data_IF_821948139089
#
_entry.id   IF_821948139089
#
_cell.length_a   1.000
_cell.length_b   1.000
_cell.length_c   1.000
_cell.angle_alpha   90.00
_cell.angle_beta   90.00
_cell.angle_gamma   90.00
#
_symmetry.space_group_name_H-M   'P 1'
#
loop_
_entity.id
_entity.type
_entity.pdbx_description
1 polymer ?
#
# COMPACT_ATOMS: atom_id res chain seq x y z
N UNK A 1 16.47 -7.70 -3.40
CA UNK A 1 16.19 -7.19 -2.21
C UNK A 1 17.26 -7.65 -1.52
N UNK A 2 17.56 -6.98 -0.09
CA UNK A 2 19.07 -6.52 0.44
C UNK A 2 18.75 -7.57 1.71
N UNK A 3 17.74 -7.11 2.37
CA UNK A 3 17.59 -7.60 3.79
C UNK A 3 15.66 -8.40 4.13
N UNK A 4 15.62 -8.33 4.76
CA UNK A 4 14.04 -8.92 5.35
C UNK A 4 13.63 -8.35 6.15
N UNK A 5 12.51 -7.59 6.75
CA UNK A 5 12.04 -7.54 8.35
C UNK A 5 11.56 -9.01 8.67
N UNK A 6 12.07 -9.00 10.16
CA UNK A 6 11.22 -10.19 10.39
C UNK A 6 10.62 -9.88 11.99
N UNK A 7 9.18 -9.97 12.49
CA UNK A 7 8.52 -9.90 13.40
C UNK A 7 9.28 -10.35 14.88
N UNK A 8 9.66 -9.98 15.83
CA UNK A 8 9.72 -10.73 16.63
C UNK A 8 8.86 -11.47 17.36
N UNK A 9 8.54 -12.77 18.17
CA UNK A 9 7.56 -13.00 18.69
C UNK A 9 6.40 -12.66 20.02
N UNK A 10 6.93 -11.67 20.00
CA UNK A 10 6.73 -10.33 20.92
C UNK A 10 5.59 -9.62 20.17
N UNK A 11 5.38 -9.81 18.79
CA UNK A 11 4.78 -8.67 17.84
C UNK A 11 3.66 -9.38 16.86
N UNK A 12 3.34 -8.57 16.54
CA UNK A 12 1.84 -9.45 15.32
C UNK A 12 1.51 -8.00 14.76
N UNK A 13 0.64 -7.92 13.73
CA UNK A 13 0.19 -6.48 12.96
C UNK A 13 -0.92 -5.85 13.77
N UNK A 14 -1.18 -6.06 15.24
CA UNK A 14 -1.84 -4.70 15.68
C UNK A 14 -1.13 -4.12 16.53
N UNK A 15 0.12 -4.37 17.56
CA UNK A 15 1.15 -3.77 17.72
C UNK A 15 1.88 -2.83 16.74
N UNK A 16 2.55 -3.96 15.35
CA UNK A 16 3.04 -3.21 14.45
C UNK A 16 2.19 -1.82 13.91
N UNK A 17 0.41 -1.85 14.03
CA UNK A 17 0.25 -1.12 13.16
C UNK A 17 -0.25 -0.01 14.33
N UNK A 18 -0.36 0.03 15.62
CA UNK A 18 0.04 0.87 16.47
C UNK A 18 0.56 1.14 16.58
N UNK A 19 2.10 0.69 16.31
CA UNK A 19 3.23 1.51 16.94
C UNK A 19 3.62 2.37 15.60
N UNK A 20 3.09 2.02 14.23
CA UNK A 20 3.25 3.25 13.20
C UNK A 20 2.41 4.22 13.31
N UNK A 21 1.16 4.47 13.95
CA UNK A 21 0.43 5.22 14.06
C UNK A 21 0.51 6.07 14.90
N UNK A 22 0.80 5.63 16.44
CA UNK A 22 1.57 6.08 17.11
C UNK A 22 2.45 7.19 16.90
N UNK A 23 3.71 6.97 15.85
CA UNK A 23 4.65 7.64 15.55
C UNK A 23 3.88 9.30 14.49
N UNK A 24 2.76 8.69 13.96
CA UNK A 24 2.49 9.93 13.31
C UNK A 24 1.43 10.68 13.84
N UNK A 25 0.75 10.04 15.24
CA UNK A 25 -0.24 11.04 15.69
C UNK A 25 0.32 11.41 16.89
N UNK A 26 -0.83 13.42 17.13
CA UNK A 26 -0.38 13.87 17.99
C UNK A 26 -1.79 14.23 18.86
N UNK A 27 -1.55 14.53 20.20
CA UNK A 27 -2.72 14.73 20.68
C UNK A 27 -4.17 15.90 20.58
N UNK A 28 -3.68 16.90 19.26
CA UNK A 28 -4.16 17.75 18.16
C UNK A 28 -4.99 16.48 17.03
N UNK A 29 -4.61 15.95 16.87
CA UNK A 29 -4.72 14.96 15.75
C UNK A 29 -5.97 13.81 15.94
N UNK A 30 -5.36 13.30 17.18
CA UNK A 30 -6.39 11.69 17.70
C UNK A 30 -7.47 12.45 18.12
N UNK A 31 -8.07 13.97 18.21
CA UNK A 31 -9.25 14.24 18.86
C UNK A 31 -10.14 14.01 17.35
N UNK A 32 -9.94 14.39 15.97
CA UNK A 32 -10.12 14.49 14.73
C UNK A 32 -10.47 13.29 13.89
N UNK A 33 -10.13 12.55 14.95
CA UNK A 33 -10.11 11.10 14.15
C UNK A 33 -11.48 10.60 14.68
N UNK A 34 -12.59 10.09 13.85
CA UNK A 34 -13.91 9.81 13.70
C UNK A 34 -13.53 7.91 13.18
N UNK A 35 -12.94 7.23 12.31
CA UNK A 35 -12.60 6.42 12.35
C UNK A 35 -11.20 5.61 11.97
N UNK A 36 -10.97 4.68 12.56
CA UNK A 36 -9.93 3.58 12.03
C UNK A 36 -10.17 2.73 10.78
N UNK A 37 -9.69 2.39 10.00
CA UNK A 37 -9.49 1.84 9.20
C UNK A 37 -8.11 0.57 8.78
N UNK A 38 -8.34 -0.88 9.14
CA UNK A 38 -7.50 -1.20 9.23
C UNK A 38 -7.03 -2.24 7.98
N UNK A 39 -5.68 -2.58 7.32
CA UNK A 39 -6.33 -3.06 5.88
C UNK A 39 -5.12 -3.67 6.34
N UNK A 40 -5.30 -5.25 6.18
CA UNK A 40 -4.57 -5.84 6.62
C UNK A 40 -5.00 -7.86 5.73
N UNK A 41 -4.06 -8.72 5.59
CA UNK A 41 -4.30 -10.03 4.95
C UNK A 41 -3.59 -11.19 6.12
N UNK A 42 -3.13 -10.27 7.20
CA UNK A 42 -2.96 -11.04 8.53
C UNK A 42 -3.60 -10.89 9.93
N UNK A 43 -4.84 -10.82 9.75
CA UNK A 43 -5.70 -10.48 10.79
C UNK A 43 -5.60 -11.43 11.86
N UNK A 44 -6.36 -11.08 12.87
CA UNK A 44 -5.91 -12.45 14.01
C UNK A 44 -6.95 -13.00 14.44
N UNK A 45 -8.41 -12.08 13.67
CA UNK A 45 -9.72 -12.79 14.13
C UNK A 45 -10.63 -12.75 12.98
N UNK A 46 -11.52 -13.43 12.82
CA UNK A 46 -12.26 -13.46 11.81
C UNK A 46 -13.31 -12.69 11.97
N UNK A 47 -13.60 -12.08 13.36
CA UNK A 47 -14.99 -11.86 13.72
C UNK A 47 -14.66 -10.30 14.29
N UNK A 48 -13.80 -10.11 14.89
CA UNK A 48 -13.49 -9.15 15.80
C UNK A 48 -12.36 -8.26 14.98
N UNK A 49 -12.30 -7.18 14.68
CA UNK A 49 -11.87 -6.38 13.89
C UNK A 49 -10.12 -5.61 14.96
N UNK A 50 -9.15 -6.16 13.66
CA UNK A 50 -7.87 -5.53 14.34
C UNK A 50 -7.70 -3.78 14.81
N UNK A 51 -8.75 -3.08 14.25
CA UNK A 51 -9.02 -2.14 14.30
C UNK A 51 -9.10 -1.01 15.80
N UNK A 52 -10.40 -2.30 16.45
CA UNK A 52 -10.49 -1.92 17.90
C UNK A 52 -9.65 -2.25 18.92
N UNK A 53 -8.22 -3.67 18.39
CA UNK A 53 -7.49 -3.22 19.31
C UNK A 53 -6.52 -2.08 19.01
N UNK A 54 -6.21 -2.05 17.75
CA UNK A 54 -5.14 -0.49 17.57
C UNK A 54 -6.04 0.46 18.40
N UNK A 55 -7.01 0.93 18.02
CA UNK A 55 -7.67 1.93 18.86
C UNK A 55 -8.02 2.24 20.06
N UNK A 56 -7.49 1.27 20.39
CA UNK A 56 -7.67 0.80 22.60
C UNK A 56 -6.35 1.33 22.60
N UNK A 57 -5.18 0.69 21.80
CA UNK A 57 -3.88 0.78 22.19
C UNK A 57 -3.32 2.23 22.09
N UNK A 58 -4.14 3.19 20.87
CA UNK A 58 -4.06 4.36 20.99
C UNK A 58 -4.62 5.12 21.87
N UNK A 59 -5.70 4.79 22.53
CA UNK A 59 -6.29 5.34 23.43
C UNK A 59 -7.50 6.43 22.69
N UNK A 60 -7.78 5.98 21.87
CA UNK A 60 -8.86 6.86 20.89
C UNK A 60 -10.35 6.80 21.35
N UNK A 61 -11.07 7.72 21.26
CA UNK A 61 -12.42 8.27 21.51
C UNK A 61 -13.79 6.58 21.53
N UNK A 62 -14.64 6.14 22.23
CA UNK A 62 -15.31 5.37 22.05
C UNK A 62 -16.18 5.71 21.02
N UNK A 63 -16.60 6.62 20.83
CA UNK A 63 -16.86 7.03 19.39
C UNK A 63 -16.19 7.18 17.81
N UNK A 64 -15.47 6.47 17.70
CA UNK A 64 -14.41 5.91 16.73
C UNK A 64 -15.01 4.90 15.85
N UNK A 65 -15.34 5.08 14.91
CA UNK A 65 -15.38 3.93 13.83
C UNK A 65 -14.25 2.64 13.54
N UNK A 66 -14.41 1.61 13.95
CA UNK A 66 -13.57 0.77 13.49
C UNK A 66 -13.59 0.04 12.21
N UNK A 67 -13.31 -0.35 11.32
CA UNK A 67 -13.38 -1.23 10.72
C UNK A 67 -11.68 -1.89 10.09
N UNK A 68 -12.17 -3.70 9.48
CA UNK A 68 -10.94 -4.48 9.30
C UNK A 68 -11.18 -4.57 7.96
N UNK A 69 -10.67 -3.91 6.63
CA UNK A 69 -10.77 -4.38 5.11
C UNK A 69 -9.89 -5.53 4.74
N UNK A 70 -10.16 -6.04 3.94
CA UNK A 70 -9.41 -7.85 3.09
C UNK A 70 -9.40 -7.59 1.58
N UNK A 71 -8.79 -7.20 0.92
CA UNK A 71 -8.60 -7.87 -0.56
C UNK A 71 -7.30 -7.39 -0.95
N UNK A 72 -6.21 -8.97 -0.18
CA UNK A 72 -4.80 -9.09 -0.60
C UNK A 72 -4.56 -7.77 -0.37
N UNK A 73 -3.25 -7.33 -1.36
CA UNK A 73 -2.48 -6.17 -1.18
C UNK A 73 -3.42 -4.82 -1.37
N UNK A 74 -4.79 -5.00 -1.88
CA UNK A 74 -5.17 -3.37 -2.34
C UNK A 74 -6.13 -2.71 -1.64
N UNK A 75 -5.81 -3.86 -0.30
CA UNK A 75 -7.20 -3.25 0.74
C UNK A 75 -6.67 -2.25 1.28
N UNK A 76 -5.55 -1.35 1.75
CA UNK A 76 -4.91 -0.42 1.88
C UNK A 76 -5.66 0.92 0.72
N UNK A 77 -5.66 0.47 -0.18
CA UNK A 77 -5.93 1.31 -1.69
C UNK A 77 -7.08 1.29 -1.45
N UNK A 78 -8.21 0.61 -1.23
CA UNK A 78 -9.46 0.61 -0.93
C UNK A 78 -9.81 1.11 0.19
N UNK A 79 -9.21 1.25 0.82
CA UNK A 79 -9.57 1.41 2.19
C UNK A 79 -9.06 3.08 2.23
N UNK A 80 -8.04 3.58 1.58
CA UNK A 80 -8.35 5.71 1.24
C UNK A 80 -8.87 5.87 0.19
N UNK A 81 -10.10 4.80 -0.84
CA UNK A 81 -11.25 5.54 -1.51
C UNK A 81 -12.19 5.68 -0.97
N UNK A 82 -12.30 5.06 0.32
CA UNK A 82 -13.53 5.00 1.11
C UNK A 82 -13.42 5.69 2.29
N UNK A 83 -12.13 6.05 2.86
CA UNK A 83 -11.52 7.22 3.47
C UNK A 83 -11.68 8.38 3.32
N UNK A 84 -11.25 8.72 1.65
CA UNK A 84 -12.12 9.65 1.00
C UNK A 84 -13.83 10.46 0.75
N UNK A 85 -14.47 9.25 0.82
CA UNK A 85 -15.86 9.50 0.84
C UNK A 85 -16.07 9.62 2.21
N UNK A 86 -15.45 9.60 3.55
CA UNK A 86 -15.92 9.94 4.71
C UNK A 86 -15.51 11.29 4.74
N UNK A 87 -14.24 11.53 4.52
CA UNK A 87 -14.12 13.29 4.42
C UNK A 87 -14.46 14.22 3.73
N UNK A 88 -14.68 13.50 2.41
CA UNK A 88 -15.68 14.15 1.48
C UNK A 88 -17.43 14.78 1.82
N UNK A 89 -17.79 13.75 2.91
CA UNK A 89 -18.96 14.44 3.38
C UNK A 89 -19.12 14.73 4.85
N UNK A 90 -17.84 14.88 5.28
CA UNK A 90 -17.60 15.27 6.66
C UNK A 90 -16.29 15.70 7.09
N UNK A 91 -15.75 17.06 6.18
CA UNK A 91 -14.86 17.74 6.13
C UNK A 91 -14.32 17.75 7.16
N UNK A 92 -14.67 18.07 8.60
CA UNK A 92 -13.87 18.04 10.03
C UNK A 92 -13.61 16.79 10.43
N UNK A 93 -13.95 15.73 10.08
CA UNK A 93 -13.35 14.04 10.41
C UNK A 93 -11.56 13.84 9.44
N UNK A 94 -11.16 13.04 10.55
CA UNK A 94 -10.05 12.67 9.47
C UNK A 94 -10.10 11.01 9.86
N UNK A 95 -10.05 10.40 8.74
CA UNK A 95 -9.80 9.02 9.14
C UNK A 95 -8.27 8.23 9.08
N UNK A 96 -8.02 7.74 10.30
CA UNK A 96 -6.70 6.84 9.96
C UNK A 96 -6.65 5.58 9.51
N UNK A 97 -5.93 5.50 8.18
CA UNK A 97 -5.79 4.00 7.34
C UNK A 97 -4.73 3.67 7.82
N UNK A 98 -4.35 1.88 8.62
CA UNK A 98 -3.30 1.90 9.00
C UNK A 98 -3.27 0.44 8.02
N UNK A 99 -2.24 0.52 6.92
CA UNK A 99 -2.00 -0.89 6.08
C UNK A 99 -0.53 -1.67 7.40
N UNK A 100 -0.95 -3.33 7.59
CA UNK A 100 0.13 -3.94 8.42
C UNK A 100 -0.37 -5.15 7.99
N UNK A 101 1.36 -5.86 7.51
CA UNK A 101 1.09 -7.32 7.39
C UNK A 101 2.70 -7.99 8.15
N UNK A 102 2.34 -9.10 7.99
CA UNK A 102 3.33 -10.00 8.03
C UNK A 102 3.04 -11.43 6.97
N UNK A 103 4.20 -11.18 5.93
CA UNK A 103 4.19 -11.58 4.43
C UNK A 103 4.47 -13.54 5.00
N UNK A 104 3.84 -14.48 4.68
CA UNK A 104 3.49 -15.67 4.92
C UNK A 104 4.09 -16.37 3.62
N UNK A 105 4.88 -16.84 3.10
CA UNK A 105 5.00 -18.10 2.10
C UNK A 105 5.44 -19.41 2.48
N UNK A 106 5.68 -19.65 3.70
CA UNK A 106 6.53 -20.75 3.96
C UNK A 106 8.05 -21.45 3.31
N UNK A 107 8.72 -21.98 4.30
CA UNK A 107 9.96 -22.20 4.76
C UNK A 107 10.47 -22.83 3.43
N UNK A 108 11.46 -22.70 2.89
CA UNK A 108 12.34 -23.55 1.63
C UNK A 108 11.26 -23.52 0.36
N UNK A 109 10.43 -22.23 0.15
CA UNK A 109 9.75 -21.81 -0.90
C UNK A 109 10.69 -20.72 -1.55
N UNK A 110 9.78 -20.56 -2.96
CA UNK A 110 10.60 -19.18 -3.77
C UNK A 110 9.95 -17.89 -3.29
N UNK A 111 9.21 -17.96 -2.62
CA UNK A 111 8.33 -16.34 -2.09
C UNK A 111 8.73 -15.98 -0.83
N UNK A 112 9.78 -17.24 -0.04
CA UNK A 112 10.61 -16.89 1.05
C UNK A 112 11.52 -15.75 1.36
N UNK A 113 12.20 -15.35 0.39
CA UNK A 113 13.05 -14.46 -0.18
C UNK A 113 12.52 -13.28 0.03
N UNK A 114 10.95 -13.18 -0.66
CA UNK A 114 10.18 -11.86 -0.80
C UNK A 114 9.72 -11.64 0.57
N UNK A 115 9.61 -12.30 1.39
CA UNK A 115 9.18 -11.74 2.80
C UNK A 115 9.48 -10.91 3.56
N UNK A 116 8.32 -10.35 4.37
CA UNK A 116 8.53 -8.89 5.22
C UNK A 116 7.52 -8.65 5.91
N UNK A 117 7.91 -7.86 6.92
CA UNK A 117 6.86 -7.19 7.99
C UNK A 117 6.50 -5.99 8.43
N UNK A 118 5.92 -5.33 8.92
CA UNK A 118 5.54 -4.13 9.41
C UNK A 118 4.19 -3.24 9.16
N UNK A 119 4.37 -2.00 9.00
CA UNK A 119 2.87 -1.56 9.23
C UNK A 119 3.48 0.25 8.19
N UNK A 120 2.34 0.12 7.45
CA UNK A 120 2.51 2.05 7.64
C UNK A 120 1.28 2.76 7.80
N UNK A 121 0.91 3.72 8.58
CA UNK A 121 -0.11 4.62 8.80
C UNK A 121 -0.19 6.20 8.46
N UNK A 122 -1.84 5.98 7.71
CA UNK A 122 -1.84 7.23 7.13
C UNK A 122 -3.03 8.27 7.58
N UNK A 123 -3.02 9.48 7.40
CA UNK A 123 -3.90 10.18 8.24
C UNK A 123 -4.33 10.95 6.65
N UNK A 124 -5.81 10.47 6.69
CA UNK A 124 -6.67 11.18 5.21
C UNK A 124 -7.88 12.50 5.91
N UNK A 125 -7.58 13.49 5.51
CA UNK A 125 -8.30 14.57 5.50
C UNK A 125 -8.56 15.80 4.81
N UNK A 126 -8.99 16.32 5.32
CA UNK A 126 -9.52 17.39 3.80
C UNK A 126 -8.40 18.37 3.57
N UNK A 127 -7.04 18.80 4.89
CA UNK A 127 -5.95 19.57 4.82
C UNK A 127 -4.99 18.65 4.20
N UNK A 128 -4.46 18.07 3.40
CA UNK A 128 -3.54 17.41 3.35
C UNK A 128 -1.92 17.98 3.67
N UNK A 129 -1.01 17.52 4.22
CA UNK A 129 0.07 17.85 4.11
C UNK A 129 1.42 17.53 3.42
N UNK A 130 1.11 16.39 2.66
CA UNK A 130 2.40 15.35 1.82
C UNK A 130 2.04 15.69 0.71
N UNK A 131 0.36 15.45 0.32
CA UNK A 131 -0.24 14.56 -0.73
C UNK A 131 -1.57 15.02 -0.90
N UNK A 132 -1.89 15.37 -1.91
CA UNK A 132 -3.42 15.58 -2.31
C UNK A 132 -4.13 14.64 -3.58
N UNK A 133 -4.99 13.68 -2.71
CA UNK A 133 -5.37 12.52 -3.77
C UNK A 133 -6.16 13.01 -4.70
N UNK A 134 -6.76 12.79 -6.16
CA UNK A 134 -7.14 13.11 -7.47
C UNK A 134 -8.40 12.45 -7.33
N UNK A 135 -9.32 12.78 -7.93
CA UNK A 135 -10.29 12.39 -7.77
C UNK A 135 -10.71 10.85 -9.08
N UNK A 136 -10.11 11.03 -10.03
CA UNK A 136 -9.87 9.80 -11.04
C UNK A 136 -9.22 8.59 -10.45
N UNK A 137 -9.64 7.95 -10.33
CA UNK A 137 -9.25 6.08 -10.02
C UNK A 137 -9.93 5.48 -10.85
N UNK A 138 -9.24 4.36 -10.90
CA UNK A 138 -9.27 3.37 -12.01
C UNK A 138 -9.10 1.85 -11.17
N UNK A 139 -10.13 1.28 -11.28
CA UNK A 139 -9.86 -0.44 -10.60
C UNK A 139 -9.92 -1.14 -11.75
N UNK A 140 -9.43 -2.68 -11.40
CA UNK A 140 -9.63 -3.90 -12.32
C UNK A 140 -9.48 -5.15 -11.75
N UNK A 141 -10.42 -5.63 -12.12
CA UNK A 141 -10.82 -7.03 -11.13
C UNK A 141 -11.02 -8.31 -11.91
N UNK A 142 -10.67 -9.32 -11.47
CA UNK A 142 -11.08 -10.38 -11.98
C UNK A 142 -10.79 -11.74 -11.35
N UNK A 143 -12.03 -12.45 -11.09
CA UNK A 143 -11.98 -13.84 -10.44
C UNK A 143 -10.88 -14.83 -10.99
N UNK A 144 -9.72 -14.85 -10.30
CA UNK A 144 -8.38 -15.41 -10.72
C UNK A 144 -7.73 -15.97 -9.88
N UNK A 145 -6.72 -17.21 -9.66
CA UNK A 145 -6.15 -17.84 -8.50
C UNK A 145 -4.50 -17.46 -9.10
N UNK A 146 -4.02 -16.41 -8.90
CA UNK A 146 -2.86 -16.35 -9.14
C UNK A 146 -2.23 -16.17 -7.45
N UNK A 147 -2.39 -16.12 -6.86
CA UNK A 147 -2.50 -15.60 -5.08
C UNK A 147 -3.48 -15.87 -4.70
N UNK A 148 -3.79 -16.77 -3.64
CA UNK A 148 -4.97 -16.42 -2.40
C UNK A 148 -4.00 -17.54 -0.97
N UNK A 149 -4.96 -17.43 0.11
CA UNK A 149 -4.73 -17.74 0.86
C UNK A 149 -6.24 -18.79 1.50
N UNK A 150 -6.66 -19.87 1.49
CA UNK A 150 -7.70 -20.30 2.10
C UNK A 150 -7.85 -20.02 3.41
N UNK A 151 -9.09 -20.04 4.22
CA UNK A 151 -9.12 -20.13 5.78
C UNK A 151 -8.37 -21.94 6.37
N UNK A 152 -7.93 -22.75 5.24
CA UNK A 152 -7.12 -23.71 6.04
C UNK A 152 -5.78 -23.51 6.03
N UNK A 153 -5.25 -22.62 5.21
CA UNK A 153 -3.65 -22.24 5.40
C UNK A 153 -3.34 -21.42 5.63
N UNK A 154 -2.50 -21.80 6.46
CA UNK A 154 -1.40 -20.24 6.99
C UNK A 154 -0.73 -19.76 6.36
N UNK A 155 -0.57 -20.21 4.95
CA UNK A 155 0.99 -19.55 4.34
C UNK A 155 -0.05 -19.56 2.62
N UNK A 156 0.38 -18.14 1.85
CA UNK A 156 0.01 -18.06 0.57
C UNK A 156 0.15 -19.05 -0.27
N UNK A 157 -0.86 -19.37 -1.22
CA UNK A 157 -0.41 -20.05 -2.42
C UNK A 157 -0.44 -18.86 -3.40
N UNK A 158 0.30 -19.76 -4.29
CA UNK A 158 0.96 -18.87 -5.33
C UNK A 158 1.08 -19.48 -6.86
N UNK A 159 0.66 -19.35 -7.87
CA UNK A 159 1.53 -19.57 -9.38
C UNK A 159 2.24 -18.37 -9.46
N UNK A 160 3.61 -18.15 -9.11
CA UNK A 160 4.72 -16.93 -9.61
C UNK A 160 4.34 -16.29 -10.90
N UNK A 161 4.76 -17.59 -11.83
CA UNK A 161 4.38 -16.94 -13.52
C UNK A 161 3.52 -16.25 -13.80
N UNK A 162 2.68 -16.32 -13.74
CA UNK A 162 1.04 -16.59 -13.82
C UNK A 162 0.61 -15.52 -13.15
N UNK A 163 0.89 -14.91 -11.99
CA UNK A 163 0.86 -13.75 -11.23
C UNK A 163 1.62 -13.07 -11.41
N UNK A 164 2.76 -13.19 -12.24
CA UNK A 164 3.76 -11.72 -12.54
C UNK A 164 3.14 -11.70 -14.06
N UNK A 165 2.66 -12.29 -14.49
CA UNK A 165 1.94 -11.86 -15.73
C UNK A 165 0.49 -10.84 -16.10
N UNK A 166 -0.17 -11.43 -14.98
CA UNK A 166 -1.14 -10.85 -14.08
C UNK A 166 -1.14 -9.36 -13.70
N UNK A 167 -0.52 -9.21 -13.10
CA UNK A 167 -0.05 -8.14 -12.71
C UNK A 167 0.60 -7.36 -13.65
N UNK A 168 1.27 -7.54 -14.75
CA UNK A 168 1.51 -6.60 -15.28
C UNK A 168 0.32 -6.11 -16.44
N UNK A 169 -0.76 -6.68 -16.72
CA UNK A 169 -1.86 -7.03 -17.68
C UNK A 169 -2.79 -5.81 -16.97
N UNK A 170 -2.93 -6.02 -15.36
CA UNK A 170 -3.98 -5.45 -14.68
C UNK A 170 -3.26 -4.08 -15.05
N UNK A 171 -2.02 -3.73 -14.40
CA UNK A 171 -1.25 -2.46 -14.49
C UNK A 171 -1.69 -1.51 -16.03
N UNK A 172 -1.09 -2.89 -16.81
CA UNK A 172 -1.45 -1.74 -18.20
C UNK A 172 -2.75 -1.35 -18.73
N UNK A 173 -3.79 -2.36 -18.02
CA UNK A 173 -5.53 -2.09 -18.50
C UNK A 173 -5.80 -0.81 -17.25
N UNK A 174 -5.50 -0.58 -16.45
CA UNK A 174 -5.79 0.26 -15.32
C UNK A 174 -5.48 1.77 -15.92
N UNK A 175 -3.73 1.96 -16.10
CA UNK A 175 -3.02 2.61 -16.60
C UNK A 175 -4.22 2.90 -17.97
N UNK A 176 -4.54 2.25 -18.99
CA UNK A 176 -4.62 2.74 -20.20
C UNK A 176 -6.09 3.16 -19.75
N UNK A 177 -6.87 2.40 -19.22
CA UNK A 177 -8.35 3.21 -18.84
C UNK A 177 -8.22 4.75 -18.42
N UNK A 178 -7.18 4.78 -17.32
CA UNK A 178 -7.12 6.39 -16.87
C UNK A 178 -6.56 7.09 -17.82
N UNK A 179 -5.91 6.83 -18.83
CA UNK A 179 -5.27 7.68 -19.66
C UNK A 179 -6.67 8.20 -20.09
N UNK A 180 -7.37 6.93 -20.94
CA UNK A 180 -8.71 7.83 -21.50
C UNK A 180 -9.71 8.67 -20.60
N UNK A 181 -9.38 7.97 -19.90
CA UNK A 181 -10.37 9.18 -18.68
C UNK A 181 -10.37 10.57 -18.39
N UNK A 182 -9.14 10.75 -18.36
CA UNK A 182 -7.64 11.94 -17.94
C UNK A 182 -7.09 12.71 -19.16
N UNK A 183 -7.22 12.13 -20.25
CA UNK A 183 -6.39 12.75 -21.24
C UNK A 183 -4.62 12.61 -20.95
N UNK A 184 -4.47 12.17 -19.89
CA UNK A 184 -3.16 12.37 -19.33
C UNK A 184 -2.24 11.42 -19.69
N UNK A 185 -1.06 11.93 -19.74
CA UNK A 185 0.33 11.12 -20.89
C UNK A 185 1.44 10.88 -19.73
N UNK A 186 2.17 9.76 -19.95
CA UNK A 186 3.45 9.51 -19.58
C UNK A 186 3.83 10.55 -18.97
N UNK A 187 4.42 11.76 -20.04
CA UNK A 187 5.28 13.15 -19.18
C UNK A 187 4.20 13.75 -18.45
N UNK A 188 3.28 13.41 -17.87
CA UNK A 188 2.64 15.04 -17.19
C UNK A 188 3.01 13.52 -15.65
N UNK A 189 3.46 12.69 -15.28
CA UNK A 189 4.14 12.19 -13.97
C UNK A 189 5.13 12.16 -14.32
N UNK A 190 6.07 12.98 -12.73
CA UNK A 190 7.35 12.60 -12.38
C UNK A 190 7.89 11.87 -12.19
N UNK A 191 6.81 11.00 -11.54
CA UNK A 191 7.57 9.64 -10.97
C UNK A 191 5.63 8.56 -11.11
N UNK A 192 6.36 7.14 -11.03
CA UNK A 192 5.31 6.11 -10.61
C UNK A 192 5.65 5.10 -9.29
N UNK A 193 4.92 4.90 -8.65
CA UNK A 193 5.14 3.77 -7.59
C UNK A 193 4.04 2.71 -7.88
N UNK A 194 4.68 1.55 -7.56
CA UNK A 194 4.50 0.17 -7.48
C UNK A 194 4.38 -0.51 -6.13
N UNK A 195 2.92 -1.31 -6.15
CA UNK A 195 2.96 -2.55 -5.42
C UNK A 195 3.77 -3.22 -5.64
N UNK A 196 4.89 -3.83 -4.65
CA UNK A 196 6.36 -4.57 -4.64
C UNK A 196 6.27 -5.56 -3.98
N UNK A 197 5.40 -6.70 -4.44
CA UNK A 197 5.78 -8.10 -3.89
C UNK A 197 7.21 -8.24 -3.70
N UNK A 198 8.21 -8.69 -4.67
CA UNK A 198 9.59 -8.25 -4.51
C UNK A 198 9.72 -7.13 -5.39
N UNK A 199 11.71 -6.80 -5.21
CA UNK A 199 11.72 -5.39 -6.07
C UNK A 199 12.09 -5.52 -7.44
N UNK A 200 12.30 -6.28 -8.17
CA UNK A 200 11.81 -6.15 -9.16
C UNK A 200 10.72 -6.25 -10.22
N UNK A 201 9.92 -5.98 -9.06
CA UNK A 201 7.93 -6.53 -9.85
C UNK A 201 7.94 -5.05 -10.32
N UNK A 202 7.98 -3.98 -9.58
CA UNK A 202 7.83 -2.43 -10.05
C UNK A 202 8.24 -2.00 -11.44
N UNK A 203 9.86 -2.49 -11.87
CA UNK A 203 10.36 -2.90 -13.15
C UNK A 203 9.99 -3.44 -14.34
N UNK A 204 9.27 -4.67 -13.65
CA UNK A 204 8.53 -5.59 -14.55
C UNK A 204 7.58 -5.03 -15.48
N UNK A 205 7.03 -4.13 -14.03
CA UNK A 205 5.31 -3.15 -14.83
C UNK A 205 5.67 -1.64 -15.23
N UNK A 206 6.93 -1.33 -14.71
CA UNK A 206 7.12 0.09 -16.05
C UNK A 206 7.52 -0.15 -17.17
N UNK A 207 8.50 -1.38 -17.39
CA UNK A 207 9.08 -1.39 -19.07
C UNK A 207 8.00 -1.86 -19.34
N UNK A 208 7.00 -2.89 -18.96
CA UNK A 208 5.90 -2.94 -19.92
C UNK A 208 5.11 -2.13 -20.40
N UNK A 209 5.10 -1.05 -19.78
CA UNK A 209 4.37 0.31 -20.11
C UNK A 209 5.71 0.99 -21.24
N UNK A 210 6.55 1.29 -20.63
CA UNK A 210 7.50 1.90 -21.47
C UNK A 210 7.99 1.41 -22.89
N UNK A 211 7.71 0.05 -23.41
CA UNK A 211 7.73 -0.55 -24.39
C UNK A 211 9.22 -0.21 -25.01
N UNK A 212 10.20 0.10 -24.21
CA UNK A 212 11.77 0.07 -25.26
C UNK A 212 11.76 1.51 -25.31
N UNK A 213 10.97 2.20 -24.80
CA UNK A 213 11.47 4.07 -24.99
C UNK A 213 12.53 4.21 -24.28
N UNK A 214 13.08 5.14 -24.72
CA UNK A 214 14.45 5.17 -23.81
C UNK A 214 14.63 7.10 -24.11
N UNK A 215 13.85 7.48 -24.22
CA UNK A 215 13.40 9.24 -24.21
C UNK A 215 13.58 9.68 -22.94
N UNK A 216 13.79 11.27 -22.20
CA UNK A 216 14.32 11.89 -21.17
C UNK A 216 13.04 11.57 -20.17
N UNK A 217 11.70 10.91 -20.54
CA UNK A 217 10.49 10.88 -19.44
C UNK A 217 10.90 9.57 -19.06
N UNK A 218 11.31 8.13 -19.93
CA UNK A 218 11.74 6.97 -19.71
C UNK A 218 12.93 6.67 -18.89
N UNK A 219 13.78 7.54 -19.03
CA UNK A 219 14.50 7.98 -17.73
C UNK A 219 14.47 8.74 -16.50
N UNK A 220 13.77 9.86 -16.43
CA UNK A 220 12.76 9.74 -15.39
C UNK A 220 12.52 8.89 -14.73
N UNK A 221 11.39 8.45 -15.09
CA UNK A 221 10.74 7.58 -14.56
C UNK A 221 11.40 5.77 -14.19
N UNK A 222 12.17 5.67 -14.59
CA UNK A 222 13.23 4.68 -14.05
C UNK A 222 14.21 5.10 -13.20
N UNK A 223 14.42 6.01 -12.77
CA UNK A 223 15.53 6.57 -11.90
C UNK A 223 14.54 6.78 -10.58
N UNK A 224 13.29 7.41 -10.66
CA UNK A 224 12.26 7.38 -9.40
C UNK A 224 11.60 6.41 -9.34
N UNK A 225 11.69 5.38 -10.09
CA UNK A 225 11.46 4.06 -9.78
C UNK A 225 12.69 3.91 -9.02
N UNK A 226 14.09 3.68 -9.15
CA UNK A 226 14.76 2.89 -7.70
C UNK A 226 14.69 3.80 -7.00
N UNK A 227 14.40 5.35 -6.83
CA UNK A 227 13.91 6.28 -5.33
C UNK A 227 13.25 5.20 -4.44
N UNK A 228 12.21 4.77 -5.44
CA UNK A 228 11.19 4.13 -4.48
C UNK A 228 11.30 2.86 -3.95
N UNK A 229 12.02 2.16 -4.31
CA UNK A 229 12.68 0.97 -4.34
C UNK A 229 13.57 0.43 -3.03
N UNK A 230 13.88 1.44 -2.93
CA UNK A 230 14.90 1.85 -1.46
C UNK A 230 14.32 1.10 -0.05
N UNK A 231 13.70 1.32 0.19
CA UNK A 231 13.22 0.79 1.63
C UNK A 231 12.27 -0.29 0.75
N UNK A 232 11.43 -0.78 -0.17
CA UNK A 232 11.57 -2.49 0.26
C UNK A 232 12.34 -3.47 -0.29
N UNK A 233 13.74 -2.91 -0.61
CA UNK A 233 14.63 -3.75 -0.81
C UNK A 233 15.29 -3.97 0.26
N UNK A 234 15.14 -3.20 1.88
CA UNK A 234 15.31 -3.49 2.97
C UNK A 234 14.76 -4.40 3.96
N UNK A 235 13.29 -4.21 3.54
CA UNK A 235 12.23 -4.69 4.64
C UNK A 235 11.50 -5.93 3.77
N UNK A 236 11.01 -6.24 2.53
CA UNK A 236 10.23 -6.74 1.86
C UNK A 236 9.33 -6.85 1.46
N UNK A 237 8.18 -7.87 1.62
CA UNK A 237 6.93 -7.39 0.91
C UNK A 237 6.18 -7.39 2.08
N UNK A 238 5.14 -6.17 2.03
CA UNK A 238 3.91 -5.77 3.22
C UNK A 238 3.33 -6.06 2.99
N UNK A 239 2.81 -6.84 1.84
CA UNK A 239 1.61 -6.77 1.25
C UNK A 239 0.76 -5.74 1.04
N UNK A 240 -0.43 -5.28 1.92
CA UNK A 240 -1.19 -4.15 1.82
C UNK A 240 -0.24 -2.82 2.02
N UNK A 241 0.60 -3.07 2.88
CA UNK A 241 1.72 -1.60 2.94
C UNK A 241 2.97 -1.44 1.98
N UNK A 242 2.88 -2.52 1.03
CA UNK A 242 4.38 -2.21 -0.03
C UNK A 242 3.91 -0.93 -0.77
N UNK A 243 3.23 -1.00 -1.67
CA UNK A 243 2.96 0.01 -2.30
C UNK A 243 2.85 1.76 -1.70
N UNK A 244 2.79 1.46 -0.08
CA UNK A 244 3.23 3.17 0.69
C UNK A 244 4.20 3.05 1.05
N UNK A 245 4.92 1.84 1.50
CA UNK A 245 6.32 1.99 1.65
C UNK A 245 7.16 2.30 0.64
N UNK A 246 6.72 1.98 -1.13
CA UNK A 246 6.95 2.62 -1.74
C UNK A 246 6.95 4.20 -2.25
N UNK A 247 5.84 4.58 -1.99
CA UNK A 247 5.56 5.81 -2.06
C UNK A 247 6.66 6.89 -0.87
N UNK A 248 6.72 6.07 0.07
CA UNK A 248 7.39 7.05 1.20
C UNK A 248 9.19 6.75 0.93
N UNK A 249 9.43 5.50 0.66
CA UNK A 249 10.89 5.65 0.19
C UNK A 249 10.95 6.73 -1.36
N UNK A 250 10.51 6.79 -2.27
CA UNK A 250 10.29 7.52 -3.27
C UNK A 250 10.41 9.39 -2.71
N UNK A 251 9.21 9.74 -1.39
CA UNK A 251 9.36 11.18 -1.50
C UNK A 251 10.65 11.14 -0.53
N UNK A 252 11.28 10.42 0.16
CA UNK A 252 12.79 10.70 1.00
C UNK A 252 13.64 10.33 0.34
N UNK A 253 13.93 9.77 -0.82
CA UNK A 253 15.40 9.42 -1.72
C UNK A 253 14.61 9.79 -3.37
N UNK A 254 14.74 10.96 -3.26
CA UNK A 254 14.16 11.61 -4.74
C UNK A 254 14.30 12.86 -4.59
N UNK A 255 14.26 13.56 -5.80
CA UNK A 255 14.21 15.46 -5.71
C UNK A 255 12.69 15.73 -6.11
N UNK A 256 11.82 15.14 -6.08
CA UNK A 256 10.62 15.28 -6.33
C UNK A 256 10.40 17.01 -5.94
N UNK A 257 9.58 17.62 -6.85
CA UNK A 257 9.06 19.25 -6.11
C UNK A 257 7.86 19.54 -5.45
N UNK A 258 7.21 19.68 -4.61
CA UNK A 258 5.92 20.33 -4.50
C UNK A 258 5.12 20.67 -5.85
N UNK A 259 3.76 19.85 -5.93
CA UNK A 259 3.17 20.00 -7.00
C UNK A 259 3.30 18.69 -7.88
N UNK A 260 4.43 18.25 -7.95
CA UNK A 260 4.87 16.87 -8.91
C UNK A 260 3.26 15.67 -8.72
N UNK A 261 3.59 15.42 -9.83
CA UNK A 261 2.05 13.95 -9.86
C UNK A 261 2.94 12.95 -9.92
N UNK A 262 2.21 11.80 -9.13
CA UNK A 262 2.84 10.78 -9.11
C UNK A 262 1.79 9.75 -9.22
#
# INVERSE_FOLDING_TARGET
QDLQAVVPPTQDIVTLGATAAKKLLTPELEKNISTVIVSTESGIDNSKASAIYIKHLLGLSDFTRTVEMKEACYSATAAIQFAKGVVALNPQETVLVIAADIARYGLNTPGEVTQGAGAVAMLISQNPHILTLEDTTVAYSKDIMDFWRPLYATEALVDGKYSTNVYIEFFLQTFTRYQQLTGRELADFAALTFHMPFTKMGKKGLEGLLKDRNDEVAQRLRTQLTASQLFSRQVGNLYTGSLYLSLMSLLQNSDLRAGSRI
#
